data_IF_178913704853
#
_entry.id   IF_178913704853
#
_cell.length_a   1.000
_cell.length_b   1.000
_cell.length_c   1.000
_cell.angle_alpha   90.00
_cell.angle_beta   90.00
_cell.angle_gamma   90.00
#
_symmetry.space_group_name_H-M   'P 1'
#
loop_
_entity.id
_entity.type
_entity.pdbx_description
1 polymer ?
#
# COMPACT_ATOMS: atom_id res chain seq x y z
N UNK A 1 0.36 28.15 1.51
CA UNK A 1 0.48 26.64 2.22
C UNK A 1 1.16 25.47 1.27
N UNK A 2 2.04 25.19 1.57
CA UNK A 2 2.87 24.11 1.03
C UNK A 2 2.01 23.03 1.12
N UNK A 3 1.85 22.48 -0.32
CA UNK A 3 1.06 20.91 -0.44
C UNK A 3 1.38 20.02 0.63
N UNK A 4 0.72 19.10 1.41
CA UNK A 4 1.00 18.26 2.16
C UNK A 4 1.82 17.33 1.53
N UNK A 5 3.06 16.60 1.90
CA UNK A 5 3.18 15.39 0.95
C UNK A 5 2.72 14.36 1.54
N UNK A 6 2.52 13.60 0.51
CA UNK A 6 1.57 12.23 0.90
C UNK A 6 1.90 11.10 0.45
N UNK A 7 2.37 9.97 0.88
CA UNK A 7 3.45 9.14 0.17
C UNK A 7 2.30 7.85 0.44
N UNK A 8 2.23 6.28 -0.33
CA UNK A 8 1.49 5.25 -0.14
C UNK A 8 3.10 3.94 -0.38
N UNK A 9 2.67 3.26 0.53
CA UNK A 9 3.73 1.94 0.91
C UNK A 9 2.27 0.91 0.33
N UNK A 10 2.50 0.16 -0.55
CA UNK A 10 2.14 -0.91 -0.87
C UNK A 10 2.97 -2.39 -0.65
N UNK A 11 2.31 -3.51 0.05
CA UNK A 11 3.10 -4.46 -0.12
C UNK A 11 2.06 -5.46 -0.62
N UNK A 12 2.30 -6.50 -1.16
CA UNK A 12 1.95 -7.54 -2.27
C UNK A 12 2.06 -8.83 -2.32
N UNK A 13 1.81 -9.45 -1.37
CA UNK A 13 1.84 -10.74 -1.08
C UNK A 13 0.71 -11.48 -1.81
N UNK A 14 0.70 -12.83 -1.69
CA UNK A 14 0.22 -13.98 -2.50
C UNK A 14 -1.52 -14.36 -1.37
N UNK A 15 -1.21 -13.47 -0.44
CA UNK A 15 -2.39 -13.97 0.54
C UNK A 15 -3.49 -13.10 0.41
N UNK A 16 -2.84 -11.71 0.76
CA UNK A 16 -2.82 -10.44 1.31
C UNK A 16 -2.35 -9.34 0.33
N UNK A 17 -2.73 -8.18 0.05
CA UNK A 17 -2.22 -6.99 -0.72
C UNK A 17 -2.71 -6.19 1.06
N UNK A 18 -1.65 -5.61 1.09
CA UNK A 18 -1.84 -4.23 2.39
C UNK A 18 -1.63 -3.41 1.86
N UNK A 19 -1.78 -1.99 2.34
CA UNK A 19 -1.56 -0.99 1.97
C UNK A 19 -1.59 0.39 2.86
N UNK A 20 -0.57 1.38 3.00
CA UNK A 20 0.13 2.23 3.97
C UNK A 20 -0.14 3.50 3.35
N UNK A 21 -1.05 4.59 3.76
CA UNK A 21 -1.18 5.95 3.46
C UNK A 21 -0.32 6.67 4.66
N UNK A 22 0.79 7.53 4.24
CA UNK A 22 1.41 8.42 5.02
C UNK A 22 1.49 9.94 5.03
N UNK A 23 1.47 10.55 5.52
CA UNK A 23 1.67 12.23 5.64
C UNK A 23 3.24 12.55 6.00
N UNK A 24 4.33 13.28 5.22
CA UNK A 24 5.27 13.80 5.19
C UNK A 24 5.66 15.18 5.30
N UNK A 25 6.07 15.18 6.62
CA UNK A 25 6.06 16.74 7.10
C UNK A 25 7.45 16.61 7.95
N UNK A 26 8.29 18.04 7.71
CA UNK A 26 9.71 18.15 9.01
C UNK A 26 10.26 16.97 9.13
N UNK A 27 10.42 16.18 7.94
CA UNK A 27 11.42 14.69 8.04
C UNK A 27 10.39 13.85 8.73
N UNK A 28 9.51 13.80 9.36
CA UNK A 28 8.91 12.86 10.26
C UNK A 28 7.76 12.07 9.03
N UNK A 29 7.37 10.77 9.31
CA UNK A 29 6.01 10.07 8.83
C UNK A 29 5.23 10.04 9.51
N UNK A 30 4.06 10.30 9.48
CA UNK A 30 3.07 10.21 10.06
C UNK A 30 1.98 9.12 9.07
N UNK A 31 1.41 7.67 9.70
CA UNK A 31 0.56 7.15 9.10
C UNK A 31 -0.83 7.57 9.56
N UNK A 32 -1.31 8.24 7.91
CA UNK A 32 -2.79 8.27 8.45
C UNK A 32 -3.97 7.48 7.54
N UNK A 33 -3.45 6.41 7.16
CA UNK A 33 -4.33 5.20 7.16
C UNK A 33 -4.18 3.64 6.57
N UNK A 34 -4.46 3.07 6.89
CA UNK A 34 -4.43 1.75 6.28
C UNK A 34 -5.09 0.71 5.51
N UNK A 35 -5.01 -0.19 4.61
CA UNK A 35 -6.15 -1.41 3.91
C UNK A 35 -6.58 -1.65 5.39
N UNK A 36 -8.14 -1.98 4.86
CA UNK A 36 -8.55 -3.03 5.62
C UNK A 36 -8.39 -4.42 5.34
N UNK A 37 -9.15 -5.55 5.15
CA UNK A 37 -9.07 -6.74 4.47
C UNK A 37 -9.11 -6.82 3.47
N UNK A 38 -7.66 -7.00 2.62
CA UNK A 38 -8.21 -7.19 1.05
C UNK A 38 -7.14 -8.49 0.54
N UNK A 39 -7.81 -9.15 0.02
CA UNK A 39 -7.66 -10.82 -0.42
C UNK A 39 -7.06 -10.27 -1.48
N UNK A 40 -5.83 -10.81 -1.94
CA UNK A 40 -4.92 -10.98 -3.14
C UNK A 40 -5.14 -12.05 -4.01
N UNK A 41 -5.71 -11.62 -5.27
CA UNK A 41 -6.08 -12.66 -6.55
C UNK A 41 -5.28 -13.03 -7.64
N UNK A 42 -4.16 -11.90 -7.86
CA UNK A 42 -3.21 -11.96 -9.23
C UNK A 42 -2.18 -12.56 -8.86
N UNK A 43 -1.61 -12.47 -7.32
CA UNK A 43 -0.68 -13.28 -6.95
C UNK A 43 -0.70 -14.47 -6.51
N UNK A 44 0.33 -15.28 -6.85
CA UNK A 44 1.08 -16.78 -6.45
C UNK A 44 2.10 -17.12 -5.99
N UNK A 45 2.70 -17.43 -5.05
CA UNK A 45 4.54 -17.70 -4.84
C UNK A 45 5.10 -16.87 -5.50
N UNK A 46 4.89 -14.91 -5.23
CA UNK A 46 5.96 -13.65 -5.78
C UNK A 46 5.33 -14.20 -7.26
N UNK A 47 4.95 -14.46 -7.87
CA UNK A 47 4.38 -13.68 -9.02
C UNK A 47 3.60 -13.88 -9.14
N UNK A 48 2.95 -12.51 -10.51
CA UNK A 48 1.94 -12.01 -11.33
C UNK A 48 1.33 -13.29 -11.67
N UNK A 49 -0.07 -14.16 -11.36
CA UNK A 49 0.06 -15.28 -12.42
C UNK A 49 -1.90 -14.84 -13.22
N UNK A 50 -2.33 -13.76 -12.74
CA UNK A 50 -3.18 -12.70 -13.59
C UNK A 50 -3.58 -11.19 -13.18
N UNK A 51 -2.63 -10.35 -14.16
CA UNK A 51 -2.63 -9.29 -14.11
C UNK A 51 -4.22 -8.43 -13.90
N UNK A 52 -5.09 -8.95 -14.34
CA UNK A 52 -6.21 -8.02 -14.48
C UNK A 52 -7.73 -8.80 -13.20
N UNK A 53 -7.05 -9.83 -12.17
CA UNK A 53 -7.52 -10.10 -11.13
C UNK A 53 -8.46 -9.14 -9.83
#
# INVERSE_FOLDING_TARGET
MAKEKIITGIDVGSTKISTTVAAVSDNKVSVIGVSGNVISKGIKKGNVIDIDA
#
